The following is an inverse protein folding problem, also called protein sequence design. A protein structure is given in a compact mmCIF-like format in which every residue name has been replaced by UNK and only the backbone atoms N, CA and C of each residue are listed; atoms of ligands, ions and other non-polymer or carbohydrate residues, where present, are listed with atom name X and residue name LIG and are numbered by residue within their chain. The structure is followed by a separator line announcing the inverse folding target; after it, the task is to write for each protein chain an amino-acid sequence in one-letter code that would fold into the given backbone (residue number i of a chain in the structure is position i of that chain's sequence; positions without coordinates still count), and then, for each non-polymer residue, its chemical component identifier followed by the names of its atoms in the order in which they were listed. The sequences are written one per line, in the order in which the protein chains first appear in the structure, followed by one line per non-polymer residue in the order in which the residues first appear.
data_IF_481564989460
#
_entry.id   IF_481564989460
#
_cell.length_a   1.000
_cell.length_b   1.000
_cell.length_c   1.000
_cell.angle_alpha   90.00
_cell.angle_beta   90.00
_cell.angle_gamma   90.00
#
_symmetry.space_group_name_H-M   'P 1'
#
loop_
_entity.id
_entity.type
_entity.pdbx_description
1 polymer ?
#
# COMPACT_ATOMS: atom_id res chain seq x y z
N UNK A 1 28.79 -9.98 -44.79
CA UNK A 1 29.03 -10.74 -43.68
C UNK A 1 29.34 -11.02 -42.75
N UNK A 2 29.06 -10.45 -41.41
CA UNK A 2 29.12 -10.90 -39.95
C UNK A 2 27.90 -11.08 -39.06
N UNK A 3 27.50 -12.30 -39.48
CA UNK A 3 26.46 -12.67 -38.10
C UNK A 3 26.50 -12.75 -36.78
N UNK A 4 26.22 -11.41 -36.25
CA UNK A 4 26.33 -11.38 -34.90
C UNK A 4 25.90 -12.56 -33.96
N UNK A 5 26.07 -13.73 -34.42
CA UNK A 5 25.98 -14.60 -33.09
C UNK A 5 25.13 -13.91 -31.69
N UNK A 6 23.81 -14.39 -31.71
CA UNK A 6 23.48 -14.04 -30.45
C UNK A 6 23.74 -15.48 -29.31
N UNK A 7 24.60 -15.29 -28.47
CA UNK A 7 24.76 -16.10 -27.57
C UNK A 7 23.53 -15.93 -26.36
N UNK A 8 22.71 -17.27 -26.79
CA UNK A 8 21.51 -17.26 -25.69
C UNK A 8 22.06 -17.90 -24.46
N UNK A 9 22.27 -16.91 -23.25
CA UNK A 9 22.42 -17.63 -22.02
C UNK A 9 21.91 -18.78 -21.67
N UNK A 10 21.91 -19.52 -22.09
CA UNK A 10 20.69 -21.07 -20.84
C UNK A 10 21.05 -20.43 -19.84
N UNK A 11 19.88 -19.66 -19.33
CA UNK A 11 19.62 -19.76 -17.88
C UNK A 11 19.03 -21.30 -17.25
N UNK A 12 19.51 -21.81 -16.01
CA UNK A 12 19.13 -23.17 -15.55
C UNK A 12 17.98 -22.85 -15.46
N UNK A 13 17.26 -24.31 -15.19
CA UNK A 13 15.46 -24.70 -15.38
C UNK A 13 15.40 -23.21 -13.68
N UNK A 14 14.45 -22.52 -14.32
CA UNK A 14 13.77 -21.66 -13.71
C UNK A 14 12.98 -22.42 -12.76
N UNK A 15 13.99 -22.22 -10.87
CA UNK A 15 13.30 -22.93 -10.07
C UNK A 15 12.68 -21.78 -9.79
N UNK A 16 11.33 -21.43 -9.51
CA UNK A 16 10.21 -20.13 -9.23
C UNK A 16 11.12 -19.61 -8.01
N UNK A 17 11.82 -18.31 -8.50
CA UNK A 17 12.55 -17.41 -7.58
C UNK A 17 11.72 -16.46 -7.33
N UNK A 18 10.93 -16.93 -5.98
CA UNK A 18 9.89 -15.95 -5.86
C UNK A 18 10.90 -14.01 -5.43
N UNK A 19 10.77 -13.47 -6.05
CA UNK A 19 11.19 -12.17 -6.01
C UNK A 19 10.41 -11.68 -4.05
N UNK A 20 11.48 -11.58 -3.17
CA UNK A 20 11.14 -10.65 -2.49
C UNK A 20 10.04 -9.64 -2.52
N UNK A 21 8.90 -9.36 -1.87
CA UNK A 21 8.06 -7.85 -2.05
C UNK A 21 9.27 -7.01 -1.11
N UNK A 22 9.30 -5.47 -1.48
CA UNK A 22 9.85 -4.32 -0.58
C UNK A 22 9.32 -4.71 0.42
N UNK A 23 9.94 -4.22 1.73
CA UNK A 23 9.54 -3.90 3.16
C UNK A 23 9.86 -3.01 3.40
N UNK A 24 9.68 -2.37 5.14
CA UNK A 24 10.21 -1.56 5.64
C UNK A 24 11.45 -1.93 6.25
N UNK A 25 12.47 -1.31 6.89
CA UNK A 25 13.65 -1.86 7.79
C UNK A 25 13.01 -2.36 8.89
N UNK A 26 12.03 -1.86 9.45
CA UNK A 26 11.48 -3.53 10.51
C UNK A 26 10.69 -4.29 9.83
N UNK A 27 10.20 -4.67 8.41
CA UNK A 27 9.70 -5.85 7.78
C UNK A 27 8.00 -5.24 7.68
N UNK A 28 7.53 -4.28 7.65
CA UNK A 28 6.32 -4.43 7.57
C UNK A 28 6.12 -3.86 6.07
N UNK A 29 4.84 -4.39 5.70
CA UNK A 29 4.19 -3.85 4.33
C UNK A 29 3.51 -2.88 3.92
N UNK A 30 3.63 -1.87 4.81
CA UNK A 30 3.49 -0.23 4.35
C UNK A 30 3.65 0.74 5.31
N UNK A 31 3.54 1.86 4.70
CA UNK A 31 4.15 2.52 5.68
C UNK A 31 3.01 3.53 6.80
N UNK A 32 1.82 3.53 6.05
CA UNK A 32 0.82 4.71 6.63
C UNK A 32 -0.08 4.06 8.03
N UNK A 33 0.34 2.68 8.19
CA UNK A 33 -0.25 2.19 9.38
C UNK A 33 -0.45 3.06 10.21
N UNK A 34 0.33 3.50 11.28
CA UNK A 34 -0.07 4.44 11.94
C UNK A 34 -0.71 5.69 12.24
N UNK A 35 -0.59 6.44 11.10
CA UNK A 35 -1.21 7.78 10.63
C UNK A 35 -2.72 7.56 10.03
N UNK A 36 -2.96 6.14 9.53
CA UNK A 36 -4.06 5.78 9.26
C UNK A 36 -4.99 5.61 10.72
N UNK A 37 -4.60 5.24 11.98
CA UNK A 37 -5.07 4.88 13.00
C UNK A 37 -5.18 6.10 13.46
N UNK A 38 -4.40 6.87 13.57
CA UNK A 38 -4.44 8.43 14.21
C UNK A 38 -5.78 9.15 13.80
N UNK A 39 -5.34 9.47 12.04
CA UNK A 39 -7.05 10.12 11.36
C UNK A 39 -7.96 9.49 11.48
N UNK A 40 -8.23 7.95 11.45
CA UNK A 40 -8.98 7.43 11.65
C UNK A 40 -9.96 7.97 13.09
N UNK A 41 -9.05 7.69 14.39
CA UNK A 41 -9.27 8.00 15.77
C UNK A 41 -9.90 9.85 15.74
N UNK A 42 -9.13 10.48 15.51
CA UNK A 42 -9.38 11.72 15.53
C UNK A 42 -10.38 12.29 15.14
N UNK A 43 -10.77 11.74 13.84
CA UNK A 43 -12.39 11.63 13.59
C UNK A 43 -13.68 10.70 13.80
N UNK A 44 -13.09 10.08 14.86
CA UNK A 44 -13.99 9.46 15.72
C UNK A 44 -14.89 7.95 14.99
N UNK A 45 -14.10 7.69 13.92
CA UNK A 45 -14.82 6.69 13.19
C UNK A 45 -14.14 4.92 13.34
N UNK A 46 -14.94 4.12 13.47
CA UNK A 46 -14.74 2.69 13.69
C UNK A 46 -14.25 2.59 11.99
N UNK A 47 -13.50 1.35 12.29
CA UNK A 47 -12.77 0.54 10.75
C UNK A 47 -14.15 0.33 9.98
N UNK A 48 -14.99 0.07 10.45
CA UNK A 48 -16.62 -0.11 9.85
C UNK A 48 -16.97 1.52 8.87
N UNK A 49 -16.35 2.21 9.63
CA UNK A 49 -17.42 3.33 9.50
C UNK A 49 -16.25 4.31 8.59
N UNK A 50 -15.38 4.09 8.66
CA UNK A 50 -13.96 4.42 7.26
C UNK A 50 -14.43 3.55 6.28
N UNK A 51 -14.71 2.25 6.46
CA UNK A 51 -15.05 1.55 4.76
C UNK A 51 -16.20 2.22 4.57
N UNK A 52 -17.41 2.84 5.19
CA UNK A 52 -18.48 2.57 4.73
C UNK A 52 -18.44 4.08 4.08
N UNK A 53 -17.43 4.96 4.76
CA UNK A 53 -17.41 6.36 4.15
C UNK A 53 -16.20 6.49 2.67
N UNK A 54 -15.76 5.44 2.58
CA UNK A 54 -14.87 5.06 1.23
C UNK A 54 -15.62 4.24 0.02
N UNK A 55 -16.22 3.58 0.51
CA UNK A 55 -17.75 2.78 -0.35
C UNK A 55 -18.41 4.26 -0.76
N UNK A 56 -19.29 4.96 0.07
CA UNK A 56 -19.68 6.07 -0.81
C UNK A 56 -19.15 7.25 -1.31
N UNK A 57 -17.54 7.49 -1.22
CA UNK A 57 -17.00 7.91 -1.82
C UNK A 57 -16.44 7.29 -3.69
N UNK A 58 -17.28 5.91 -3.63
CA UNK A 58 -16.73 5.20 -5.04
C UNK A 58 -15.61 4.07 -4.87
N UNK A 59 -14.90 4.73 -3.52
CA UNK A 59 -13.54 3.53 -3.63
C UNK A 59 -14.35 2.17 -3.05
N UNK A 60 -14.20 0.61 -3.49
CA UNK A 60 -14.33 -0.72 -3.01
C UNK A 60 -13.00 -0.97 -1.81
N UNK A 61 -13.61 -0.54 -0.93
CA UNK A 61 -12.50 -0.89 0.48
C UNK A 61 -13.43 -1.50 1.54
N UNK A 62 -13.33 -2.83 1.61
CA UNK A 62 -13.93 -3.21 3.22
C UNK A 62 -13.28 -2.76 4.81
N UNK A 63 -13.81 -3.54 5.51
CA UNK A 63 -13.30 -3.26 6.72
C UNK A 63 -12.20 -4.02 6.99
N UNK A 64 -11.63 -5.13 6.41
CA UNK A 64 -11.01 -6.01 6.55
C UNK A 64 -9.48 -5.65 5.88
N UNK A 65 -9.68 -4.46 4.36
CA UNK A 65 -8.65 -4.39 3.83
C UNK A 65 -8.27 -3.32 5.06
N UNK A 66 -8.68 -2.20 5.70
CA UNK A 66 -8.38 -1.52 6.60
C UNK A 66 -7.46 -1.91 7.52
N UNK A 67 -8.45 -3.08 8.54
CA UNK A 67 -7.61 -3.76 9.33
C UNK A 67 -6.18 -4.41 8.86
N UNK A 68 -6.22 -4.75 8.07
CA UNK A 68 -5.18 -5.53 7.49
C UNK A 68 -4.06 -4.37 7.08
N UNK A 69 -4.33 -2.82 6.53
CA UNK A 69 -3.74 -1.81 6.81
C UNK A 69 -2.92 -1.37 8.00
N UNK A 70 -3.67 -1.00 8.76
CA UNK A 70 -3.66 -0.65 9.91
C UNK A 70 -2.97 -1.86 11.30
N UNK A 71 -2.92 -3.41 10.62
CA UNK A 71 -2.04 -4.06 11.11
C UNK A 71 -0.81 -4.35 10.35
N UNK A 72 -0.13 -3.30 9.49
CA UNK A 72 1.00 -4.01 8.81
C UNK A 72 0.91 -5.36 7.90
N UNK A 73 -0.30 -5.80 8.13
CA UNK A 73 -0.39 -7.03 7.53
C UNK A 73 -0.67 -6.87 5.85
N UNK A 74 -1.07 -5.88 5.34
CA UNK A 74 -1.26 -5.38 3.64
C UNK A 74 0.20 -4.41 3.16
N UNK A 75 0.42 -4.77 2.03
CA UNK A 75 0.59 -3.63 1.11
C UNK A 75 -0.46 -2.52 0.63
N UNK A 76 -0.17 -1.44 1.04
CA UNK A 76 -1.17 -0.48 0.19
C UNK A 76 -1.09 0.22 -1.31
N UNK A 77 -1.99 0.57 -1.95
CA UNK A 77 -1.75 0.59 -3.56
C UNK A 77 -2.16 1.99 -3.52
N UNK A 78 -1.50 2.88 -4.80
CA UNK A 78 -1.55 3.72 -5.00
C UNK A 78 -3.03 4.55 -4.79
N UNK A 79 -3.51 3.50 -5.63
CA UNK A 79 -5.53 3.91 -5.43
C UNK A 79 -5.81 4.02 -4.11
N UNK A 80 -5.48 3.29 -3.29
CA UNK A 80 -5.82 2.95 -1.69
C UNK A 80 -4.92 4.22 -0.89
N UNK A 81 -4.08 4.70 -0.92
CA UNK A 81 -3.41 5.90 -0.98
C UNK A 81 -4.16 7.21 -1.43
N UNK A 82 -4.68 7.54 -2.57
CA UNK A 82 -5.37 8.13 -2.91
C UNK A 82 -6.79 8.32 -2.28
N UNK A 83 -7.20 7.32 -1.99
CA UNK A 83 -8.98 7.28 -1.32
C UNK A 83 -8.84 7.92 -0.09
N UNK A 84 -7.44 7.41 0.31
CA UNK A 84 -7.24 7.53 1.88
C UNK A 84 -7.09 9.51 2.50
N UNK A 85 -5.99 9.83 1.25
CA UNK A 85 -5.89 11.18 1.12
C UNK A 85 -6.75 11.81 0.86
N UNK A 86 -7.90 11.37 0.16
CA UNK A 86 -9.31 12.52 0.00
C UNK A 86 -10.28 11.92 0.63
N UNK A 87 -10.45 11.28 1.86
CA UNK A 87 -11.51 10.77 2.73
C UNK A 87 -11.27 11.88 3.52
N UNK A 88 -9.44 12.22 4.24
CA UNK A 88 -9.38 12.65 4.98
C UNK A 88 -8.49 14.14 4.80
N UNK A 89 -8.85 14.85 3.92
CA UNK A 89 -7.82 15.95 2.94
C UNK A 89 -7.04 16.23 3.58
N UNK A 90 -5.80 15.22 3.26
CA UNK A 90 -3.95 15.34 3.78
C UNK A 90 -3.83 15.10 2.78
N UNK A 91 -2.25 15.46 2.85
CA UNK A 91 -1.34 15.26 1.81
C UNK A 91 -0.68 13.47 1.36
N UNK A 92 -0.22 13.27 0.92
CA UNK A 92 0.66 12.04 -0.04
C UNK A 92 1.55 12.12 1.24
N UNK A 93 2.51 13.08 1.22
CA UNK A 93 4.08 13.32 2.08
C UNK A 93 3.23 13.16 3.69
N UNK A 94 1.94 13.81 3.83
CA UNK A 94 2.03 13.53 5.34
C UNK A 94 1.42 11.81 5.36
N UNK A 95 0.85 11.12 4.53
CA UNK A 95 0.68 9.90 5.05
C UNK A 95 2.16 8.63 5.03
N UNK A 96 2.87 9.09 4.07
CA UNK A 96 3.76 8.37 3.72
C UNK A 96 5.32 9.25 5.02
N UNK A 97 5.18 10.04 4.94
CA UNK A 97 6.57 11.10 5.72
C UNK A 97 6.35 10.97 7.26
N UNK A 98 4.64 11.76 7.17
CA UNK A 98 4.09 12.17 8.75
C UNK A 98 4.50 13.38 8.84
N UNK A 99 4.75 14.37 7.82
CA UNK A 99 5.15 15.27 7.54
C UNK A 99 4.18 16.44 7.26
N UNK A 100 3.58 17.63 8.39
CA UNK A 100 2.78 18.36 7.37
C UNK A 100 3.55 19.19 6.48
N UNK A 101 3.58 19.92 4.78
CA UNK A 101 3.94 21.13 4.28
C UNK A 101 3.97 22.04 5.08
#
# INVERSE_FOLDING_TARGET
MVQKVRQAILLPERKRFKMPKPRTQSGEKNLISQRLIELRKTHNMSQRDLAYKLQLAGYDMDKNVITRIETNKRYVTDLELKAIAEIFQVSYIFLIDGKDE
#
